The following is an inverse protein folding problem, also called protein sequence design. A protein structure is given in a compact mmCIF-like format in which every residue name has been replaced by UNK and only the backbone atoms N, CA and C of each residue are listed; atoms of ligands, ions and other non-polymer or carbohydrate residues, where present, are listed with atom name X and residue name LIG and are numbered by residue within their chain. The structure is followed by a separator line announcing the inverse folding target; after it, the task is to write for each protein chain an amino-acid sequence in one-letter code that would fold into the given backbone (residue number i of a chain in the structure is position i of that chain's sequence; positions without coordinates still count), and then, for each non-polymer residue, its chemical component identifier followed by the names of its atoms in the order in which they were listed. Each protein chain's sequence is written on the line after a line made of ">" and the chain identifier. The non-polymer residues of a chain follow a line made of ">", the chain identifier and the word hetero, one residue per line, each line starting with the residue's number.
data_IF_201557032623
#
_entry.id   IF_201557032623
#
_cell.length_a   1.000
_cell.length_b   1.000
_cell.length_c   1.000
_cell.angle_alpha   90.00
_cell.angle_beta   90.00
_cell.angle_gamma   90.00
#
_symmetry.space_group_name_H-M   'P 1'
#
loop_
_entity.id
_entity.type
_entity.pdbx_description
1 polymer ?
#
# COMPACT_ATOMS: atom_id res chain seq x y z
N UNK A 1 -29.66 -4.10 -24.39
CA UNK A 1 -28.23 -5.50 -23.35
C UNK A 1 -29.61 -6.34 -22.42
N UNK A 2 -29.10 -7.67 -22.56
CA UNK A 2 -29.79 -8.39 -22.21
C UNK A 2 -29.11 -8.37 -21.09
N UNK A 3 -29.97 -8.12 -19.22
CA UNK A 3 -29.51 -8.64 -18.17
C UNK A 3 -29.24 -9.99 -17.76
N UNK A 4 -28.67 -10.81 -17.61
CA UNK A 4 -28.65 -11.51 -16.86
C UNK A 4 -28.71 -12.07 -15.39
N UNK A 5 -29.78 -12.61 -14.99
CA UNK A 5 -29.70 -12.70 -13.58
C UNK A 5 -28.99 -12.95 -12.54
N UNK A 6 -28.56 -12.58 -11.16
CA UNK A 6 -27.42 -12.61 -10.56
C UNK A 6 -27.60 -14.04 -10.17
N UNK A 7 -26.18 -15.09 -10.47
CA UNK A 7 -26.07 -16.41 -10.45
C UNK A 7 -25.38 -16.58 -8.76
N UNK A 8 -26.32 -17.33 -7.68
CA UNK A 8 -26.09 -17.85 -6.79
C UNK A 8 -25.56 -19.05 -6.56
N UNK A 9 -24.38 -19.78 -6.04
CA UNK A 9 -24.18 -20.79 -5.75
C UNK A 9 -23.62 -21.19 -4.21
N UNK A 10 -24.48 -22.02 -3.55
CA UNK A 10 -24.04 -22.37 -2.34
C UNK A 10 -23.05 -23.49 -2.05
N UNK A 11 -22.36 -23.84 -1.15
CA UNK A 11 -21.41 -25.03 -0.81
C UNK A 11 -21.03 -25.75 -1.86
N UNK A 12 -20.03 -24.98 -2.80
CA UNK A 12 -18.89 -25.76 -3.65
C UNK A 12 -17.57 -26.36 -2.98
N UNK A 13 -17.80 -27.47 -2.72
CA UNK A 13 -16.74 -28.66 -1.94
C UNK A 13 -15.54 -28.57 -3.49
N UNK A 14 -14.69 -28.79 -3.02
CA UNK A 14 -13.82 -29.07 -3.87
C UNK A 14 -12.91 -28.19 -4.66
N UNK A 15 -12.49 -27.96 -6.46
CA UNK A 15 -12.22 -27.06 -7.18
C UNK A 15 -12.81 -26.62 -8.16
N UNK A 16 -13.48 -25.63 -7.80
CA UNK A 16 -13.94 -25.29 -8.84
C UNK A 16 -13.46 -24.38 -9.85
N UNK A 17 -13.84 -24.90 -11.20
CA UNK A 17 -13.37 -23.72 -12.62
C UNK A 17 -14.57 -23.37 -13.34
N UNK A 18 -14.66 -22.24 -13.28
CA UNK A 18 -15.77 -21.08 -14.18
C UNK A 18 -14.84 -20.32 -15.60
N UNK A 19 -15.56 -20.66 -16.71
CA UNK A 19 -15.16 -19.94 -17.64
C UNK A 19 -15.83 -18.95 -17.89
N UNK A 20 -16.86 -18.74 -18.77
CA UNK A 20 -17.50 -17.42 -18.88
C UNK A 20 -18.24 -17.44 -17.86
N UNK A 21 -18.91 -16.74 -16.91
CA UNK A 21 -19.97 -16.35 -16.01
C UNK A 21 -20.32 -15.15 -16.54
N UNK A 22 -21.71 -15.00 -17.30
CA UNK A 22 -22.74 -13.98 -17.50
C UNK A 22 -23.34 -13.19 -16.37
N UNK A 23 -23.38 -12.56 -16.26
CA UNK A 23 -23.79 -11.72 -15.59
C UNK A 23 -22.98 -11.18 -14.13
N UNK A 24 -23.63 -11.68 -13.00
CA UNK A 24 -23.21 -11.43 -11.64
C UNK A 24 -23.26 -12.28 -10.88
N UNK A 25 -22.20 -12.41 -10.10
CA UNK A 25 -21.89 -14.03 -9.60
C UNK A 25 -21.75 -13.95 -7.54
N UNK A 26 -22.48 -14.68 -7.05
CA UNK A 26 -22.48 -14.54 -6.04
C UNK A 26 -22.06 -16.37 -5.46
N UNK A 27 -20.54 -16.88 -4.78
CA UNK A 27 -20.40 -17.84 -3.90
C UNK A 27 -20.29 -17.40 -2.72
N UNK A 28 -21.43 -18.66 -1.97
CA UNK A 28 -21.06 -18.35 -0.17
C UNK A 28 -20.32 -20.26 0.10
N UNK A 29 -19.27 -20.01 0.59
CA UNK A 29 -18.91 -21.53 1.03
C UNK A 29 -17.77 -22.37 0.05
N UNK A 30 -16.89 -21.15 -0.21
CA UNK A 30 -16.07 -22.07 -1.25
C UNK A 30 -14.88 -22.72 -0.73
N UNK A 31 -14.78 -23.75 0.05
CA UNK A 31 -14.06 -24.67 0.97
C UNK A 31 -12.07 -24.40 0.29
N UNK A 32 -12.73 -24.96 -1.55
CA UNK A 32 -11.41 -25.49 -2.03
C UNK A 32 -11.15 -24.29 -3.07
N UNK A 33 -9.86 -24.82 -4.43
CA UNK A 33 -9.70 -24.15 -4.93
C UNK A 33 -10.79 -23.43 -6.01
N UNK A 34 -10.17 -22.10 -6.06
CA UNK A 34 -11.54 -21.49 -6.89
C UNK A 34 -10.79 -20.92 -8.25
N UNK A 35 -10.66 -21.04 -9.63
CA UNK A 35 -10.29 -20.90 -10.77
C UNK A 35 -11.58 -19.57 -11.49
N UNK A 36 -11.76 -18.29 -11.86
CA UNK A 36 -12.74 -17.49 -12.47
C UNK A 36 -12.06 -16.61 -14.04
N UNK A 37 -12.25 -17.21 -14.66
CA UNK A 37 -11.54 -16.67 -15.91
C UNK A 37 -12.40 -15.07 -16.38
N UNK A 38 -13.70 -14.97 -16.77
CA UNK A 38 -14.30 -14.08 -16.88
C UNK A 38 -15.66 -13.95 -16.01
N UNK A 39 -16.03 -13.01 -15.08
CA UNK A 39 -17.05 -12.35 -14.67
C UNK A 39 -17.11 -10.95 -14.88
N UNK A 40 -17.90 -11.06 -16.41
CA UNK A 40 -18.62 -9.17 -16.63
C UNK A 40 -18.89 -8.34 -15.29
N UNK A 41 -19.87 -9.07 -14.65
CA UNK A 41 -20.82 -8.46 -14.16
C UNK A 41 -20.28 -8.31 -12.10
N UNK A 42 -20.90 -8.25 -11.11
CA UNK A 42 -20.18 -8.05 -9.92
C UNK A 42 -20.02 -9.57 -9.34
N UNK A 43 -19.01 -9.71 -8.61
CA UNK A 43 -18.16 -10.99 -7.96
C UNK A 43 -17.91 -10.81 -6.29
N UNK A 44 -18.92 -11.75 -5.76
CA UNK A 44 -19.23 -12.00 -4.60
C UNK A 44 -18.47 -13.18 -3.83
N UNK A 45 -17.62 -12.79 -3.27
CA UNK A 45 -17.36 -14.41 -2.44
C UNK A 45 -17.44 -14.19 -0.74
N UNK A 46 -18.19 -15.11 -0.29
CA UNK A 46 -18.02 -15.34 0.80
C UNK A 46 -17.76 -16.49 1.29
N UNK A 47 -16.45 -16.42 2.57
CA UNK A 47 -16.08 -17.14 3.28
C UNK A 47 -15.51 -18.74 2.27
N UNK A 48 -14.16 -18.14 1.68
CA UNK A 48 -13.55 -18.89 0.59
C UNK A 48 -12.62 -19.11 1.30
N UNK A 49 -11.60 -20.11 2.12
CA UNK A 49 -10.67 -20.07 2.53
C UNK A 49 -9.70 -20.93 1.33
N UNK A 50 -9.85 -21.84 0.52
CA UNK A 50 -9.05 -22.25 -0.48
C UNK A 50 -8.63 -21.20 -1.54
N UNK A 51 -7.57 -21.82 -2.36
CA UNK A 51 -6.52 -20.45 -2.92
C UNK A 51 -7.54 -19.81 -4.27
N UNK A 52 -7.60 -18.65 -4.86
CA UNK A 52 -8.30 -17.97 -5.83
C UNK A 52 -7.57 -17.61 -6.67
N UNK A 53 -8.14 -18.10 -8.15
CA UNK A 53 -7.49 -17.31 -9.34
C UNK A 53 -8.43 -16.74 -10.29
N UNK A 54 -8.31 -15.63 -10.24
CA UNK A 54 -9.56 -14.55 -10.81
C UNK A 54 -8.81 -13.58 -11.84
N UNK A 55 -9.07 -14.02 -13.32
CA UNK A 55 -8.44 -13.69 -14.60
C UNK A 55 -8.86 -12.43 -14.53
N UNK A 56 -10.44 -12.26 -15.19
CA UNK A 56 -10.59 -11.15 -15.55
C UNK A 56 -12.10 -10.41 -14.76
N UNK A 57 -12.60 -9.97 -13.82
CA UNK A 57 -13.56 -9.17 -12.94
C UNK A 57 -13.43 -7.54 -13.36
N UNK A 58 -14.03 -7.17 -14.47
CA UNK A 58 -14.25 -5.90 -14.86
C UNK A 58 -15.61 -5.13 -13.96
N UNK A 59 -16.30 -5.78 -13.24
CA UNK A 59 -17.02 -5.34 -12.19
C UNK A 59 -17.02 -5.54 -11.06
N UNK A 60 -17.75 -4.99 -9.93
CA UNK A 60 -17.05 -5.22 -8.56
C UNK A 60 -16.39 -6.02 -7.95
N UNK A 61 -15.65 -6.09 -7.29
CA UNK A 61 -15.01 -7.69 -6.87
C UNK A 61 -15.01 -7.43 -5.69
N UNK A 62 -15.89 -8.48 -4.43
CA UNK A 62 -15.67 -8.07 -3.04
C UNK A 62 -15.86 -9.79 -2.39
N UNK A 63 -14.47 -10.02 -1.60
CA UNK A 63 -14.17 -11.00 -1.25
C UNK A 63 -14.28 -10.71 0.92
N UNK A 64 -14.98 -11.90 1.59
CA UNK A 64 -14.75 -12.21 2.88
C UNK A 64 -14.64 -13.16 2.92
N UNK A 65 -13.62 -13.10 3.84
CA UNK A 65 -13.00 -14.62 4.99
C UNK A 65 -12.46 -14.88 3.07
N UNK A 66 -11.66 -14.93 2.86
CA UNK A 66 -10.70 -15.85 2.09
C UNK A 66 -8.89 -15.18 2.89
N UNK A 67 -9.09 -16.73 3.56
CA UNK A 67 -7.69 -16.66 4.20
C UNK A 67 -6.59 -17.27 2.92
N UNK A 68 -7.35 -18.19 2.36
CA UNK A 68 -5.94 -18.79 1.22
C UNK A 68 -5.00 -17.58 0.35
N UNK A 69 -4.45 -18.14 -0.25
CA UNK A 69 -4.03 -17.24 -1.39
C UNK A 69 -4.74 -16.49 -2.37
N UNK A 70 -4.32 -15.61 -2.82
CA UNK A 70 -5.08 -14.98 -3.95
C UNK A 70 -4.45 -14.45 -5.38
N UNK A 71 -4.54 -14.71 -6.39
CA UNK A 71 -4.14 -13.59 -7.81
C UNK A 71 -5.58 -13.51 -8.43
N UNK A 72 -5.20 -11.86 -8.60
CA UNK A 72 -6.37 -11.61 -9.45
C UNK A 72 -5.37 -10.40 -10.21
N UNK A 73 -5.71 -10.89 -11.84
CA UNK A 73 -5.09 -10.26 -13.21
C UNK A 73 -5.32 -9.18 -13.17
N UNK A 74 -7.14 -9.02 -13.94
CA UNK A 74 -7.40 -7.77 -13.94
C UNK A 74 -8.65 -7.65 -13.33
N UNK A 75 -8.72 -6.51 -12.44
CA UNK A 75 -9.92 -5.97 -11.60
C UNK A 75 -10.34 -4.03 -12.21
N UNK A 76 -10.60 -3.53 -13.64
CA UNK A 76 -10.89 -2.34 -13.48
C UNK A 76 -11.81 -1.70 -12.58
N UNK A 77 -12.94 -2.75 -12.02
CA UNK A 77 -13.62 -2.22 -11.37
C UNK A 77 -13.15 -1.62 -9.85
N UNK A 78 -13.68 -1.69 -8.62
CA UNK A 78 -13.16 -1.32 -7.09
C UNK A 78 -13.11 -2.67 -6.25
N UNK A 79 -12.08 -3.77 -6.46
CA UNK A 79 -12.13 -4.52 -5.30
C UNK A 79 -11.88 -3.96 -3.59
N UNK A 80 -12.79 -4.88 -3.64
CA UNK A 80 -12.57 -4.72 -1.64
C UNK A 80 -12.74 -5.82 -1.16
N UNK A 81 -11.52 -6.26 -0.61
CA UNK A 81 -11.50 -7.79 0.19
C UNK A 81 -10.93 -7.33 2.11
N UNK A 82 -11.95 -8.10 2.60
CA UNK A 82 -12.01 -8.45 3.82
C UNK A 82 -11.65 -9.68 4.68
N UNK A 83 -10.84 -9.78 5.59
CA UNK A 83 -10.35 -10.75 6.35
C UNK A 83 -9.31 -11.88 5.14
N UNK A 84 -8.66 -11.36 4.92
CA UNK A 84 -7.41 -12.22 3.53
C UNK A 84 -6.09 -11.75 3.78
N UNK A 85 -5.98 -12.49 5.06
CA UNK A 85 -4.51 -12.79 5.80
C UNK A 85 -3.68 -13.77 4.98
N UNK A 86 -4.04 -14.01 3.73
CA UNK A 86 -3.44 -14.87 2.72
C UNK A 86 -2.22 -14.09 1.81
N UNK A 87 -1.21 -14.99 1.27
CA UNK A 87 -0.47 -14.04 0.11
C UNK A 87 -1.61 -13.28 -0.89
N UNK A 88 -1.37 -12.73 -1.07
CA UNK A 88 -2.17 -11.56 -2.21
C UNK A 88 -1.52 -10.76 -3.35
N UNK A 89 -1.42 -11.14 -4.84
CA UNK A 89 -0.43 -10.92 -5.65
C UNK A 89 -2.07 -9.88 -6.66
N UNK A 90 -2.10 -8.93 -6.78
CA UNK A 90 -3.22 -8.20 -7.98
C UNK A 90 -1.86 -7.98 -9.12
N UNK A 91 -2.12 -7.93 -10.68
CA UNK A 91 -1.39 -7.30 -11.12
C UNK A 91 -1.67 -5.96 -11.98
N UNK A 92 -3.41 -6.10 -12.21
CA UNK A 92 -3.95 -4.50 -12.86
C UNK A 92 -5.25 -4.21 -12.02
N UNK A 93 -5.20 -3.39 -11.42
CA UNK A 93 -6.23 -2.44 -10.67
C UNK A 93 -6.08 -1.25 -10.99
N UNK A 94 -7.17 -0.80 -12.06
CA UNK A 94 -6.96 0.47 -12.69
C UNK A 94 -7.90 1.20 -11.79
N UNK A 95 -8.93 0.91 -11.48
CA UNK A 95 -9.83 1.21 -10.26
C UNK A 95 -9.37 1.06 -8.36
N UNK A 96 -10.09 1.84 -8.08
CA UNK A 96 -9.71 1.92 -6.38
C UNK A 96 -9.76 0.12 -5.85
N UNK A 97 -8.43 0.34 -4.63
CA UNK A 97 -8.77 -0.84 -3.96
C UNK A 97 -8.65 -0.46 -3.02
N UNK A 98 -9.50 -1.22 -1.74
CA UNK A 98 -9.25 -1.43 -0.42
C UNK A 98 -9.10 -2.75 -0.02
N UNK A 99 -8.41 -2.99 0.95
CA UNK A 99 -7.95 -3.81 1.78
C UNK A 99 -7.99 -3.99 3.03
N UNK A 100 -8.87 -4.73 3.66
CA UNK A 100 -9.13 -4.56 5.14
C UNK A 100 -8.58 -6.18 5.99
N UNK A 101 -7.85 -5.93 6.64
CA UNK A 101 -7.41 -7.36 7.70
C UNK A 101 -6.38 -8.29 6.46
N UNK A 102 -5.54 -7.93 5.83
CA UNK A 102 -4.96 -8.05 5.15
C UNK A 102 -3.63 -8.91 5.44
N UNK A 103 -3.47 -9.37 6.05
CA UNK A 103 -2.03 -9.53 6.78
C UNK A 103 -1.18 -10.66 5.56
N UNK A 104 0.14 -10.36 5.83
CA UNK A 104 0.97 -11.61 4.91
C UNK A 104 1.89 -10.79 3.99
N UNK A 105 2.02 -11.41 3.14
CA UNK A 105 2.59 -11.03 1.51
C UNK A 105 1.58 -10.16 0.46
N UNK A 106 1.60 -8.99 0.67
CA UNK A 106 0.94 -8.86 -0.93
C UNK A 106 2.35 -8.03 -1.63
N UNK A 107 2.17 -8.59 -2.78
CA UNK A 107 2.68 -7.69 -4.20
C UNK A 107 1.17 -6.94 -5.24
N UNK A 108 1.42 -5.76 -5.16
CA UNK A 108 0.75 -5.31 -6.06
C UNK A 108 1.46 -4.93 -7.02
N UNK A 109 0.96 -4.73 -8.57
CA UNK A 109 1.58 -4.28 -9.58
C UNK A 109 1.41 -3.10 -10.50
N UNK A 110 0.45 -3.13 -10.77
CA UNK A 110 -0.35 -2.01 -11.54
C UNK A 110 -1.56 -1.50 -10.74
N UNK A 111 -1.81 -0.40 -9.73
CA UNK A 111 -2.71 0.19 -9.30
C UNK A 111 -2.75 1.84 -9.72
N UNK A 112 -3.67 2.19 -10.43
CA UNK A 112 -3.75 3.41 -10.81
C UNK A 112 -4.79 4.16 -10.11
N UNK A 113 -5.89 3.31 -9.42
CA UNK A 113 -7.09 4.18 -8.70
C UNK A 113 -6.11 4.10 -7.16
N UNK A 114 -7.11 5.13 -6.09
CA UNK A 114 -6.82 4.87 -5.08
C UNK A 114 -6.68 3.66 -4.52
N UNK A 115 -5.52 3.64 -3.39
CA UNK A 115 -5.29 2.64 -2.13
C UNK A 115 -5.63 2.52 -1.14
N UNK A 116 -6.52 1.92 -0.47
CA UNK A 116 -6.94 2.15 0.96
C UNK A 116 -6.53 0.70 1.52
N UNK A 117 -5.58 0.58 2.46
CA UNK A 117 -5.31 -0.07 3.42
C UNK A 117 -5.37 -0.02 4.81
N UNK A 118 -5.97 -1.05 5.12
CA UNK A 118 -6.62 -0.96 6.45
C UNK A 118 -5.94 -2.39 8.33
N UNK A 119 -5.20 -1.95 8.73
CA UNK A 119 -4.80 -3.13 9.77
C UNK A 119 -3.83 -4.40 8.84
N UNK A 120 -2.99 -4.12 7.85
CA UNK A 120 -1.93 -5.08 7.04
C UNK A 120 -0.60 -5.08 7.81
N UNK A 121 -0.78 -6.17 8.69
CA UNK A 121 0.74 -6.29 9.11
C UNK A 121 1.33 -7.67 7.92
N UNK A 122 2.37 -7.04 8.16
CA UNK A 122 3.46 -8.07 7.31
C UNK A 122 4.30 -7.21 5.77
N UNK A 123 4.52 -7.70 4.95
CA UNK A 123 5.21 -7.48 3.57
C UNK A 123 4.52 -7.05 2.62
N UNK A 124 4.50 -5.38 2.16
CA UNK A 124 3.99 -5.21 1.10
C UNK A 124 4.66 -4.27 0.09
N UNK A 125 4.90 -5.04 -1.05
CA UNK A 125 5.25 -4.37 -2.43
C UNK A 125 4.64 -3.93 -3.17
N UNK A 126 4.73 -2.67 -3.58
CA UNK A 126 3.29 -1.94 -4.93
C UNK A 126 4.81 -1.24 -6.06
N UNK A 127 4.59 -1.73 -6.90
CA UNK A 127 4.87 -1.36 -8.42
C UNK A 127 4.30 -0.59 -8.92
N UNK A 128 4.29 0.84 -10.18
CA UNK A 128 3.60 1.31 -10.68
C UNK A 128 2.48 1.80 -9.87
N UNK A 129 2.70 2.66 -8.99
CA UNK A 129 0.76 2.56 -8.28
C UNK A 129 0.90 3.99 -8.46
N UNK A 130 0.38 4.58 -9.92
CA UNK A 130 -0.14 6.07 -10.08
C UNK A 130 -1.46 6.26 -9.01
N UNK A 131 -1.35 7.63 -7.93
CA UNK A 131 -2.81 7.57 -7.27
C UNK A 131 -2.52 7.72 -6.20
N UNK A 132 -3.53 8.14 -5.15
CA UNK A 132 -3.58 8.75 -3.79
C UNK A 132 -3.18 7.01 -3.13
N UNK A 133 -2.55 7.07 -1.90
CA UNK A 133 -2.39 5.56 -1.21
C UNK A 133 -2.61 6.68 0.69
N UNK A 134 -3.11 5.60 1.35
CA UNK A 134 -3.42 5.74 2.85
C UNK A 134 -3.36 4.45 2.87
N UNK A 135 -2.75 4.29 4.46
CA UNK A 135 -2.40 2.97 5.01
C UNK A 135 -2.36 3.64 6.41
N UNK A 136 -3.35 2.47 6.98
CA UNK A 136 -3.69 2.55 8.70
C UNK A 136 -2.92 1.53 9.04
N UNK A 137 -2.30 1.82 10.07
CA UNK A 137 -2.21 0.04 11.03
C UNK A 137 -1.12 -0.95 10.09
N UNK A 138 -0.17 -0.53 9.34
CA UNK A 138 0.70 -1.55 8.59
C UNK A 138 1.53 -2.16 9.00
N UNK A 139 2.55 -2.63 10.21
CA UNK A 139 3.61 -2.90 10.64
C UNK A 139 4.15 -4.26 9.68
N UNK A 140 5.18 -3.85 9.68
CA UNK A 140 6.13 -4.70 8.63
C UNK A 140 7.28 -3.92 7.82
N UNK A 141 7.31 -4.64 6.64
CA UNK A 141 7.91 -4.14 5.30
C UNK A 141 6.92 -3.41 4.13
N UNK A 142 7.85 -1.94 4.31
CA UNK A 142 6.49 -1.62 3.05
C UNK A 142 7.87 -1.33 2.21
N UNK A 143 7.57 -1.08 0.61
CA UNK A 143 8.29 -1.30 -0.52
C UNK A 143 7.77 -0.58 -1.85
N UNK A 144 8.07 0.82 -2.12
CA UNK A 144 6.83 1.45 -3.23
C UNK A 144 8.42 1.49 -4.16
N UNK A 145 7.83 1.22 -5.74
CA UNK A 145 8.52 1.27 -6.73
C UNK A 145 7.70 1.97 -7.61
N UNK A 146 8.00 3.41 -8.30
CA UNK A 146 7.33 3.83 -9.59
C UNK A 146 6.23 4.78 -9.00
N UNK A 147 5.94 5.41 -7.62
CA UNK A 147 4.20 5.34 -7.19
C UNK A 147 4.48 6.70 -6.92
N UNK A 148 3.66 7.66 -8.19
CA UNK A 148 3.62 8.87 -7.97
C UNK A 148 2.04 9.16 -7.37
N UNK A 149 1.99 10.48 -6.48
CA UNK A 149 1.08 10.81 -5.89
C UNK A 149 0.86 10.72 -4.59
N UNK A 150 0.16 11.16 -3.74
CA UNK A 150 0.35 11.37 -2.41
C UNK A 150 -0.16 9.88 -1.56
N UNK A 151 1.11 9.97 -0.52
CA UNK A 151 1.13 8.78 0.79
C UNK A 151 1.10 9.38 1.84
N UNK A 152 -0.36 8.66 2.51
CA UNK A 152 -0.68 9.10 4.02
C UNK A 152 -0.41 7.48 4.67
N UNK A 153 0.31 7.68 5.73
CA UNK A 153 0.93 6.32 6.47
C UNK A 153 0.73 6.73 8.03
N UNK A 154 -0.16 5.71 8.62
CA UNK A 154 -0.64 5.98 10.31
C UNK A 154 -0.25 5.08 10.78
N UNK A 155 0.81 4.81 11.79
CA UNK A 155 1.26 3.63 12.83
C UNK A 155 1.60 2.48 11.74
N UNK A 156 2.89 2.63 11.39
CA UNK A 156 3.26 1.53 10.16
C UNK A 156 4.87 1.56 10.78
N UNK A 157 5.61 0.91 11.93
CA UNK A 157 6.22 0.14 12.34
C UNK A 157 7.01 -0.49 11.42
N UNK A 158 8.47 -0.44 11.26
CA UNK A 158 9.11 -1.30 10.59
C UNK A 158 9.95 -0.57 9.78
N UNK A 159 9.91 -0.96 8.48
CA UNK A 159 11.07 -0.53 7.08
C UNK A 159 9.96 -0.13 6.19
N UNK A 160 10.29 1.43 5.48
CA UNK A 160 9.48 1.77 4.89
C UNK A 160 10.91 1.94 3.77
N UNK A 161 10.49 2.09 2.29
CA UNK A 161 11.16 2.33 1.37
C UNK A 161 10.41 2.46 0.17
N UNK A 162 11.02 3.83 -0.27
CA UNK A 162 10.20 4.56 -1.60
C UNK A 162 11.62 4.21 -2.69
N UNK A 163 11.10 3.83 -3.67
CA UNK A 163 12.21 4.23 -5.04
C UNK A 163 10.93 5.39 -5.99
N UNK A 164 11.26 5.96 -6.28
CA UNK A 164 10.69 7.04 -7.53
C UNK A 164 9.33 7.34 -7.24
N UNK A 165 9.16 8.05 -6.08
CA UNK A 165 7.89 8.09 -5.34
C UNK A 165 8.00 9.82 -5.41
N UNK A 166 7.48 10.84 -6.67
CA UNK A 166 7.41 12.37 -6.55
C UNK A 166 5.58 12.44 -5.89
N UNK A 167 5.51 13.48 -5.28
CA UNK A 167 4.03 13.63 -4.82
C UNK A 167 4.46 14.44 -3.56
N UNK A 168 3.27 13.89 -2.41
CA UNK A 168 3.06 14.50 -1.08
C UNK A 168 3.05 13.50 0.03
N UNK A 169 4.60 12.98 1.11
CA UNK A 169 4.35 12.45 1.92
C UNK A 169 4.16 12.97 3.57
N UNK A 170 3.03 12.07 3.83
CA UNK A 170 3.07 12.61 5.05
C UNK A 170 2.87 10.89 5.77
N UNK A 171 3.69 10.90 6.98
CA UNK A 171 3.77 9.73 7.63
C UNK A 171 3.42 10.20 9.19
N UNK A 172 3.18 9.85 10.03
CA UNK A 172 2.46 9.60 11.23
C UNK A 172 2.63 8.60 12.28
N UNK A 173 3.55 8.26 12.90
CA UNK A 173 3.88 7.46 13.66
C UNK A 173 4.28 5.68 13.29
N UNK A 174 5.62 6.33 12.56
CA UNK A 174 5.91 5.38 11.73
C UNK A 174 8.09 4.94 12.57
N UNK A 175 7.89 4.65 13.51
CA UNK A 175 9.19 4.22 14.06
C UNK A 175 9.85 3.03 13.02
N UNK A 176 11.13 2.99 13.47
CA UNK A 176 11.93 2.08 12.20
C UNK A 176 13.24 2.94 11.70
N UNK A 177 13.16 2.17 10.22
CA UNK A 177 13.78 2.26 8.99
C UNK A 177 13.15 3.37 8.05
N UNK A 178 13.23 4.50 7.55
CA UNK A 178 13.10 5.07 6.39
C UNK A 178 13.88 5.68 5.39
N UNK A 179 13.67 4.79 4.43
CA UNK A 179 14.74 5.28 2.89
C UNK A 179 14.06 5.51 1.96
N UNK A 180 14.54 6.66 1.26
CA UNK A 180 13.88 7.28 0.26
C UNK A 180 14.71 7.60 -0.74
N UNK A 181 14.36 7.12 -1.88
CA UNK A 181 15.33 7.55 -3.25
C UNK A 181 15.06 8.04 -4.57
N UNK A 182 15.23 9.24 -4.81
CA UNK A 182 14.54 9.92 -5.41
C UNK A 182 12.82 10.20 -4.86
N UNK A 183 13.08 11.07 -3.75
CA UNK A 183 12.12 11.78 -2.76
C UNK A 183 10.52 12.54 -3.52
N UNK A 184 9.42 12.40 -2.49
CA UNK A 184 8.76 13.48 -3.14
C UNK A 184 8.81 15.24 -3.28
N UNK A 185 8.51 15.72 -3.73
CA UNK A 185 7.97 17.31 -3.29
C UNK A 185 7.89 18.14 -2.54
N UNK A 186 7.09 17.13 -1.41
CA UNK A 186 7.25 17.38 0.00
C UNK A 186 7.34 16.28 1.01
N UNK A 187 8.22 16.30 2.21
CA UNK A 187 7.58 15.11 3.27
C UNK A 187 7.65 16.21 4.25
N UNK A 188 6.48 15.65 5.00
CA UNK A 188 6.11 15.69 6.48
C UNK A 188 6.36 14.49 7.68
N UNK A 189 6.73 14.28 8.42
CA UNK A 189 7.18 13.34 9.61
C UNK A 189 6.80 13.70 10.88
N UNK A 190 5.89 13.12 11.14
CA UNK A 190 5.21 13.22 12.81
C UNK A 190 5.59 11.90 13.61
N UNK A 191 6.32 11.91 14.87
CA UNK A 191 6.77 10.74 15.55
C UNK A 191 7.30 9.59 14.78
N UNK A 192 8.45 9.87 14.14
CA UNK A 192 9.41 9.02 13.28
C UNK A 192 10.84 8.72 13.86
N UNK A 193 10.59 7.62 15.05
CA UNK A 193 11.74 7.21 15.80
C UNK A 193 12.46 6.43 14.86
N UNK A 194 13.98 6.51 14.50
CA UNK A 194 14.91 5.43 14.24
C UNK A 194 15.35 6.18 13.24
N UNK A 195 15.93 5.53 12.34
CA UNK A 195 16.50 6.28 11.31
C UNK A 195 16.20 6.39 10.03
N UNK A 196 16.55 7.83 9.19
CA UNK A 196 16.01 8.40 8.10
C UNK A 196 17.33 8.66 7.07
N UNK A 197 17.06 8.14 6.18
CA UNK A 197 18.07 8.03 4.93
C UNK A 197 17.38 8.96 3.92
N UNK A 198 18.09 9.95 2.74
CA UNK A 198 17.51 10.85 1.70
C UNK A 198 18.47 10.84 1.00
N UNK A 199 17.67 10.08 -0.07
CA UNK A 199 19.49 10.10 -1.28
C UNK A 199 19.10 11.46 -2.52
N UNK A 200 18.09 12.02 -2.12
CA UNK A 200 17.55 12.96 -3.47
C UNK A 200 16.23 13.73 -2.66
N UNK A 201 17.16 14.95 -1.54
CA UNK A 201 15.60 15.39 -0.63
C UNK A 201 14.72 15.93 -1.69
N UNK A 202 13.52 15.99 -0.60
CA UNK A 202 12.46 17.12 -0.90
C UNK A 202 12.56 18.12 -1.41
N UNK A 203 11.65 19.31 -2.38
CA UNK A 203 11.84 20.44 -1.84
C UNK A 203 11.55 21.12 -0.64
N UNK A 204 10.71 20.61 0.16
CA UNK A 204 10.05 20.75 1.24
C UNK A 204 10.32 19.76 2.28
N UNK A 205 10.93 19.45 3.42
CA UNK A 205 11.33 18.80 4.69
C UNK A 205 10.55 19.40 6.23
N UNK A 206 9.50 18.48 6.26
CA UNK A 206 9.07 19.04 7.87
C UNK A 206 9.60 17.95 8.41
N UNK A 207 9.69 17.80 9.55
CA UNK A 207 10.21 16.70 10.64
C UNK A 207 9.70 17.41 12.37
N UNK A 208 8.73 16.85 12.53
CA UNK A 208 8.20 16.91 14.11
C UNK A 208 8.75 15.35 15.23
N UNK A 209 9.21 15.66 16.11
CA UNK A 209 9.72 14.80 17.13
C UNK A 209 10.08 13.94 16.77
N UNK A 210 11.08 13.91 15.65
CA UNK A 210 12.28 12.89 15.36
C UNK A 210 13.56 12.79 16.01
N UNK A 211 13.15 11.32 17.09
CA UNK A 211 14.54 10.87 17.54
C UNK A 211 15.33 9.63 17.00
N UNK A 212 16.51 10.31 16.24
CA UNK A 212 17.18 9.25 16.03
C UNK A 212 18.48 9.94 14.91
N UNK A 213 18.64 8.77 13.75
CA UNK A 213 19.90 9.04 13.01
C UNK A 213 19.23 9.85 11.91
N UNK A 214 19.71 11.00 11.13
CA UNK A 214 19.17 11.35 9.65
C UNK A 214 20.14 11.78 9.34
N UNK A 215 20.43 11.11 7.98
CA UNK A 215 21.23 11.26 6.87
C UNK A 215 20.17 11.89 5.50
N UNK A 216 21.56 13.00 4.97
CA UNK A 216 20.65 13.51 3.78
C UNK A 216 22.12 13.66 2.92
N UNK A 217 21.46 12.97 1.88
CA UNK A 217 22.61 13.16 1.04
C UNK A 217 22.86 14.48 -0.35
N UNK A 218 21.57 14.37 -0.02
CA UNK A 218 21.21 15.81 -1.54
C UNK A 218 20.70 16.59 -0.80
N UNK A 219 20.63 18.22 -0.45
CA UNK A 219 20.25 19.01 0.32
C UNK A 219 18.38 19.59 -0.23
N UNK A 220 17.56 19.66 0.68
CA UNK A 220 16.43 20.05 0.32
C UNK A 220 16.19 21.26 -0.04
N UNK A 221 15.12 21.94 -0.11
CA UNK A 221 15.30 23.51 -0.94
C UNK A 221 14.60 24.05 0.83
N UNK A 222 14.04 23.32 1.33
CA UNK A 222 13.68 23.96 3.07
C UNK A 222 13.90 23.01 3.62
N UNK A 223 14.80 22.83 4.62
CA UNK A 223 14.86 21.74 5.70
C UNK A 223 13.64 22.96 7.10
N UNK A 224 12.57 22.25 7.73
CA UNK A 224 12.45 22.81 9.56
C UNK A 224 12.59 21.03 10.13
N UNK A 225 13.03 21.68 11.18
CA UNK A 225 12.90 20.44 12.14
C UNK A 225 12.32 21.15 14.21
N UNK A 226 11.63 20.25 14.33
CA UNK A 226 10.81 20.73 15.46
C UNK A 226 11.20 19.27 16.30
N UNK A 227 11.86 19.68 17.64
CA UNK A 227 12.30 18.86 18.53
C UNK A 227 12.96 17.27 18.02
N UNK A 228 14.02 17.47 17.24
CA UNK A 228 14.77 16.80 16.81
C UNK A 228 16.18 16.34 17.80
N UNK A 229 16.06 15.26 18.34
CA UNK A 229 17.42 14.81 18.79
C UNK A 229 17.64 13.57 18.58
N UNK A 230 19.29 13.46 18.16
CA UNK A 230 20.21 12.62 17.75
C UNK A 230 21.03 13.54 16.95
N UNK A 231 21.59 12.30 15.84
CA UNK A 231 22.89 12.67 14.72
C UNK A 231 21.98 13.33 13.57
N UNK A 232 22.36 14.17 12.62
CA UNK A 232 22.12 15.11 12.03
C UNK A 232 23.38 15.21 11.05
N UNK A 233 23.36 13.79 10.34
CA UNK A 233 24.50 14.43 8.96
C UNK A 233 23.98 15.02 7.61
N UNK A 234 24.46 15.74 7.40
CA UNK A 234 24.09 16.83 5.88
C UNK A 234 25.43 16.45 5.03
N UNK A 235 25.29 16.42 3.47
CA UNK A 235 26.22 16.25 2.83
C UNK A 235 26.25 17.46 2.04
N UNK A 236 25.02 18.36 2.01
CA UNK A 236 24.81 19.06 1.32
C UNK A 236 24.26 20.39 2.00
N UNK A 237 24.05 21.66 1.89
CA UNK A 237 23.49 22.90 2.93
C UNK A 237 22.30 22.67 1.99
N UNK A 238 21.15 22.64 2.93
CA UNK A 238 19.85 23.20 2.35
C UNK A 238 19.67 24.47 1.95
N UNK A 239 18.75 25.14 1.26
CA UNK A 239 18.52 26.52 0.86
C UNK A 239 17.74 27.05 1.75
N UNK A 240 17.43 26.35 2.65
CA UNK A 240 16.95 27.09 4.26
C UNK A 240 17.05 26.26 5.34
N UNK A 241 17.35 26.42 6.40
CA UNK A 241 17.00 26.00 7.70
C UNK A 241 16.85 26.24 8.91
N UNK A 242 15.83 25.73 9.45
CA UNK A 242 14.78 26.20 10.30
C UNK A 242 15.51 25.16 11.59
N UNK A 243 15.69 25.63 12.52
CA UNK A 243 15.46 24.36 13.86
C UNK A 243 15.09 25.07 15.26
N UNK A 244 14.17 24.16 15.65
CA UNK A 244 13.25 24.86 16.75
C UNK A 244 13.65 23.56 17.75
N UNK A 245 13.79 23.52 18.97
CA UNK A 245 14.14 22.89 20.00
C UNK A 245 14.96 21.43 18.87
N UNK A 246 16.22 21.67 19.15
CA UNK A 246 16.54 20.20 18.17
C UNK A 246 18.19 20.60 18.79
N UNK A 247 18.39 19.65 20.16
CA UNK A 247 19.83 20.01 20.47
C UNK A 247 20.95 19.30 20.34
N UNK A 248 20.95 18.32 19.07
CA UNK A 248 21.43 17.16 18.55
C UNK A 248 22.91 17.39 18.06
N UNK A 249 23.51 16.45 18.25
CA UNK A 249 25.03 16.97 17.25
C UNK A 249 24.79 17.17 15.88
N UNK A 250 24.59 18.46 15.43
CA UNK A 250 24.47 18.91 14.10
C UNK A 250 26.19 18.60 13.36
N UNK A 251 26.37 17.55 12.31
CA UNK A 251 27.53 17.54 11.24
C UNK A 251 26.99 17.79 9.87
N UNK A 252 27.87 19.37 9.40
CA UNK A 252 27.84 19.67 7.68
C UNK A 252 28.73 18.56 7.25
#
# INVERSE_FOLDING_TARGET
>A
MATHPPQTLYNAPGALRLYKVPGSLRLNNVPGSLRLYSVPGSLRLNNAPGSLRLYSVPGSLRLYNAPGALRLYSAPGSPRLYNAPGALRLYSVPGSLRLNNAAGLQRLYIVRGSLRLYNAPGALRLYNAPGARRLYSAPGSLRLYHAPGALRLHNAPGSLRLYNAPGALRLYSVPGSLTLNNAPGSLKLHSVPGSLRLYNAPQALRLYNAPGALKLYSAPGSLRLHHAHGALRLHNAPGSLRLYNAPGALRL
#
